data_IF_403225316206
#
_entry.id   IF_403225316206
#
_cell.length_a   1.000
_cell.length_b   1.000
_cell.length_c   1.000
_cell.angle_alpha   90.00
_cell.angle_beta   90.00
_cell.angle_gamma   90.00
#
_symmetry.space_group_name_H-M   'P 1'
#
loop_
_entity.id
_entity.type
_entity.pdbx_description
1 polymer ?
#
# COMPACT_ATOMS: atom_id res chain seq x y z
N UNK A 1 7.15 -28.21 12.52
CA UNK A 1 7.13 -27.98 14.00
C UNK A 1 6.86 -26.57 14.06
N UNK A 2 5.47 -25.88 14.14
CA UNK A 2 5.50 -24.57 14.45
C UNK A 2 5.75 -23.93 15.79
N UNK A 3 6.91 -23.47 16.47
CA UNK A 3 6.99 -22.92 17.54
C UNK A 3 6.46 -21.85 18.11
N UNK A 4 5.30 -21.70 18.81
CA UNK A 4 4.63 -20.92 19.37
C UNK A 4 5.67 -19.81 19.92
N UNK A 5 5.58 -18.35 19.51
CA UNK A 5 6.02 -17.44 19.99
C UNK A 5 5.33 -16.90 21.91
N UNK A 6 4.37 -17.80 21.99
CA UNK A 6 3.63 -17.60 23.34
C UNK A 6 4.52 -18.19 24.25
N UNK A 7 5.28 -19.16 24.04
CA UNK A 7 6.40 -19.33 25.59
C UNK A 7 7.29 -18.39 26.02
N UNK A 8 7.62 -17.33 25.12
CA UNK A 8 8.70 -16.26 25.42
C UNK A 8 7.67 -15.31 26.30
N UNK A 9 6.58 -15.03 25.97
CA UNK A 9 5.97 -14.29 26.83
C UNK A 9 5.73 -14.95 27.93
N UNK A 10 5.39 -16.17 28.28
CA UNK A 10 5.00 -16.83 29.78
C UNK A 10 6.10 -16.67 30.47
N UNK A 11 7.60 -16.65 30.50
CA UNK A 11 8.65 -17.34 31.08
C UNK A 11 9.03 -15.72 31.59
N UNK A 12 8.21 -14.71 31.78
CA UNK A 12 8.74 -13.29 32.48
C UNK A 12 8.05 -13.01 33.03
N UNK A 13 7.02 -13.96 33.21
CA UNK A 13 6.08 -13.36 34.35
C UNK A 13 6.22 -14.09 35.75
N UNK A 14 7.00 -14.59 35.89
CA UNK A 14 7.50 -15.85 37.00
C UNK A 14 8.87 -15.76 37.70
N UNK A 15 9.50 -14.10 37.54
CA UNK A 15 10.86 -14.09 38.19
C UNK A 15 10.89 -12.43 39.24
N UNK A 16 10.20 -12.41 39.82
CA UNK A 16 10.03 -11.15 41.11
C UNK A 16 10.90 -12.57 42.34
N UNK A 17 12.05 -12.52 42.36
CA UNK A 17 13.13 -13.19 43.08
C UNK A 17 14.41 -13.86 42.84
N UNK A 18 15.23 -12.75 42.03
CA UNK A 18 16.73 -13.28 41.02
C UNK A 18 17.31 -12.62 41.44
N UNK A 19 18.81 -13.00 41.91
CA UNK A 19 20.11 -12.67 42.02
C UNK A 19 20.46 -11.32 40.60
N UNK A 20 21.54 -10.77 41.22
CA UNK A 20 22.25 -9.90 40.04
C UNK A 20 22.71 -10.01 38.83
N UNK A 21 22.37 -11.51 38.56
CA UNK A 21 23.50 -12.09 37.12
C UNK A 21 22.12 -12.63 36.41
N UNK A 22 20.85 -12.76 37.03
CA UNK A 22 19.71 -13.26 36.67
C UNK A 22 19.18 -11.09 35.69
N UNK A 23 18.98 -10.51 36.69
CA UNK A 23 18.93 -9.26 36.13
C UNK A 23 19.78 -8.70 35.00
N UNK A 24 20.98 -9.25 34.82
CA UNK A 24 21.60 -8.76 34.21
C UNK A 24 21.95 -9.30 33.07
N UNK A 25 21.32 -10.43 32.70
CA UNK A 25 21.10 -11.92 31.69
C UNK A 25 19.45 -11.22 31.16
N UNK A 26 18.66 -10.32 31.79
CA UNK A 26 17.24 -10.34 31.40
C UNK A 26 17.87 -8.85 30.33
N UNK A 27 18.35 -8.17 31.08
CA UNK A 27 18.92 -6.51 30.73
C UNK A 27 19.28 -6.70 28.92
N UNK A 28 20.68 -7.66 29.06
CA UNK A 28 21.67 -8.35 27.99
C UNK A 28 20.28 -8.63 26.85
N UNK A 29 19.39 -9.55 26.84
CA UNK A 29 18.15 -10.35 26.19
C UNK A 29 17.15 -9.35 25.74
N UNK A 30 16.84 -8.13 26.45
CA UNK A 30 16.13 -6.59 26.19
C UNK A 30 16.82 -5.84 25.29
N UNK A 31 18.15 -5.63 25.19
CA UNK A 31 19.03 -5.04 24.34
C UNK A 31 19.05 -5.61 23.13
N UNK A 32 19.13 -6.92 22.91
CA UNK A 32 19.03 -7.70 21.95
C UNK A 32 18.13 -7.96 21.22
N UNK A 33 16.94 -7.93 21.82
CA UNK A 33 15.11 -7.88 21.03
C UNK A 33 15.20 -6.87 20.80
N UNK A 34 15.89 -5.64 21.42
CA UNK A 34 15.80 -4.20 20.87
C UNK A 34 16.55 -4.26 19.16
N UNK A 35 17.86 -4.48 18.84
CA UNK A 35 18.51 -4.37 17.83
C UNK A 35 17.55 -5.03 16.76
N UNK A 36 17.29 -6.47 17.43
CA UNK A 36 16.71 -7.80 16.67
C UNK A 36 15.42 -7.00 15.66
N UNK A 37 14.81 -6.21 16.34
CA UNK A 37 13.90 -5.53 16.25
C UNK A 37 13.89 -4.35 15.43
N UNK A 38 14.82 -3.81 15.37
CA UNK A 38 15.74 -2.52 14.74
C UNK A 38 15.93 -3.01 13.27
N UNK A 39 16.52 -4.35 13.26
CA UNK A 39 17.31 -4.29 11.92
C UNK A 39 15.51 -5.51 11.17
N UNK A 40 14.47 -5.78 11.45
CA UNK A 40 13.62 -6.39 11.35
C UNK A 40 12.72 -5.24 10.66
N UNK A 41 12.45 -3.94 11.27
CA UNK A 41 12.08 -2.66 10.88
C UNK A 41 12.38 -2.20 9.98
N UNK A 42 14.01 -2.18 9.67
CA UNK A 42 14.60 -1.64 8.37
C UNK A 42 14.53 -2.36 7.28
N UNK A 43 14.66 -3.27 7.47
CA UNK A 43 14.37 -4.72 6.40
C UNK A 43 13.00 -4.35 5.83
N UNK A 44 11.92 -4.46 6.68
CA UNK A 44 10.41 -4.32 5.93
C UNK A 44 10.38 -2.43 5.51
N UNK A 45 10.86 -1.42 5.30
CA UNK A 45 11.33 -0.09 5.46
C UNK A 45 11.75 -0.25 3.81
N UNK A 46 12.57 -1.44 3.77
CA UNK A 46 13.37 -0.91 2.64
C UNK A 46 12.47 -1.96 1.61
N UNK A 47 11.82 -2.93 2.08
CA UNK A 47 10.75 -3.59 1.03
C UNK A 47 9.64 -3.33 0.71
N UNK A 48 9.05 -1.97 1.56
CA UNK A 48 8.55 -0.83 1.29
C UNK A 48 8.38 0.01 0.49
N UNK A 49 9.51 0.69 0.39
CA UNK A 49 10.28 1.31 -1.11
C UNK A 49 10.43 0.52 -1.63
N UNK A 50 10.85 -0.61 -2.28
CA UNK A 50 10.80 -1.17 -3.37
C UNK A 50 9.54 -1.91 -3.74
N UNK A 51 8.57 -2.07 -2.66
CA UNK A 51 7.06 -1.75 -3.19
C UNK A 51 6.49 -0.30 -3.80
N UNK A 52 6.70 0.63 -3.72
CA UNK A 52 6.51 1.37 -3.81
C UNK A 52 6.98 1.92 -5.29
N UNK A 53 8.13 1.62 -5.52
CA UNK A 53 9.24 2.20 -7.02
C UNK A 53 8.37 0.81 -8.15
N UNK A 54 8.37 -0.20 -7.60
CA UNK A 54 7.90 -1.43 -8.30
C UNK A 54 6.22 -1.57 -8.95
N UNK A 55 5.43 -0.76 -7.97
CA UNK A 55 4.03 -0.55 -8.27
C UNK A 55 4.17 0.59 -8.71
N UNK A 56 5.18 2.02 -8.79
CA UNK A 56 5.07 3.00 -9.79
C UNK A 56 5.01 2.53 -11.20
N UNK A 57 5.88 1.77 -11.46
CA UNK A 57 6.42 1.01 -12.53
C UNK A 57 5.70 0.29 -12.97
N UNK A 58 4.96 -0.45 -12.53
CA UNK A 58 3.58 -1.31 -13.13
C UNK A 58 2.64 -0.51 -13.12
N UNK A 59 2.17 0.72 -12.71
CA UNK A 59 1.15 1.62 -12.71
C UNK A 59 1.17 2.20 -14.32
N UNK A 60 2.99 2.54 -14.57
CA UNK A 60 3.28 3.67 -15.95
C UNK A 60 3.44 2.88 -16.93
N UNK A 61 3.79 1.61 -16.85
CA UNK A 61 4.40 0.36 -17.81
C UNK A 61 3.40 -0.20 -18.28
N UNK A 62 2.65 -0.59 -17.42
CA UNK A 62 1.22 -1.49 -18.03
C UNK A 62 0.61 -1.06 -19.02
N UNK A 63 0.31 -2.49 -20.23
CA UNK A 63 -0.05 -2.07 -21.42
C UNK A 63 -1.33 -1.60 -21.24
N UNK A 64 -2.34 -2.71 -20.38
CA UNK A 64 -3.16 -2.00 -20.35
C UNK A 64 -3.90 -0.31 -20.06
N UNK A 65 -3.40 -0.05 -18.95
CA UNK A 65 -3.15 1.56 -18.30
C UNK A 65 -2.46 2.37 -19.35
N UNK A 66 -1.65 2.03 -20.20
CA UNK A 66 -0.96 2.90 -21.47
C UNK A 66 -2.12 2.98 -22.48
N UNK A 67 -2.55 1.68 -22.98
CA UNK A 67 -3.88 1.77 -23.90
C UNK A 67 -4.81 2.78 -23.42
N UNK A 68 -5.69 2.45 -22.14
CA UNK A 68 -6.28 3.07 -21.07
C UNK A 68 -6.19 4.32 -21.69
N UNK A 69 -5.32 4.90 -21.07
CA UNK A 69 -5.02 6.48 -21.05
C UNK A 69 -4.87 6.78 -22.53
N UNK A 70 -4.14 6.50 -23.24
CA UNK A 70 -4.12 7.13 -24.79
C UNK A 70 -6.24 6.47 -25.33
N UNK A 71 -6.50 5.53 -25.12
CA UNK A 71 -7.98 5.56 -25.54
C UNK A 71 -8.50 6.51 -24.71
N UNK A 72 -8.23 7.58 -23.94
CA UNK A 72 -8.88 8.39 -22.91
C UNK A 72 -8.84 9.34 -23.30
N UNK A 73 -7.72 10.21 -23.77
CA UNK A 73 -7.13 11.28 -24.48
C UNK A 73 -7.75 10.90 -25.68
N UNK A 74 -7.70 10.36 -26.80
CA UNK A 74 -9.15 10.29 -28.11
C UNK A 74 -10.27 10.54 -27.56
N UNK A 75 -10.79 9.82 -26.51
CA UNK A 75 -12.34 9.92 -26.51
C UNK A 75 -12.74 11.59 -26.00
N UNK A 76 -11.60 12.01 -25.08
CA UNK A 76 -12.05 13.83 -24.64
C UNK A 76 -11.69 14.74 -25.92
N UNK A 77 -11.20 14.11 -26.45
CA UNK A 77 -11.15 14.77 -27.86
C UNK A 77 -12.45 14.93 -28.89
N UNK A 78 -12.48 13.49 -29.14
CA UNK A 78 -13.83 13.20 -29.84
C UNK A 78 -15.07 13.93 -28.99
N UNK A 79 -14.97 13.77 -27.65
CA UNK A 79 -16.53 14.68 -26.70
C UNK A 79 -15.71 16.29 -27.21
N UNK A 80 -14.53 17.10 -27.25
CA UNK A 80 -14.59 18.72 -27.48
C UNK A 80 -15.65 18.52 -29.40
N UNK A 81 -14.93 17.46 -30.01
CA UNK A 81 -15.60 17.52 -31.34
C UNK A 81 -16.87 17.75 -31.54
N UNK A 82 -17.38 16.92 -30.76
CA UNK A 82 -19.16 16.18 -30.46
C UNK A 82 -19.52 17.60 -30.34
N UNK A 83 -18.85 18.45 -29.06
CA UNK A 83 -19.57 19.65 -28.56
C UNK A 83 -19.21 21.15 -29.61
N UNK A 84 -18.37 21.08 -30.44
CA UNK A 84 -18.74 21.69 -31.59
C UNK A 84 -19.42 21.99 -32.44
N UNK A 85 -19.81 20.43 -33.15
CA UNK A 85 -20.85 20.13 -33.73
C UNK A 85 -22.06 20.61 -33.15
N UNK A 86 -22.43 20.12 -31.94
CA UNK A 86 -23.51 20.78 -31.29
C UNK A 86 -23.76 21.93 -31.09
N UNK A 87 -22.76 22.72 -31.18
CA UNK A 87 -22.96 24.24 -30.73
C UNK A 87 -22.93 25.09 -32.71
N UNK A 88 -22.66 24.13 -33.65
CA UNK A 88 -22.15 24.29 -34.78
C UNK A 88 -23.61 24.33 -35.37
N UNK A 89 -24.65 23.73 -34.12
CA UNK A 89 -26.29 22.75 -34.84
C UNK A 89 -26.33 22.01 -35.98
N UNK A 90 -25.00 21.39 -36.17
CA UNK A 90 -24.71 19.84 -37.12
C UNK A 90 -24.92 19.30 -36.78
N UNK A 91 -25.51 18.97 -35.24
CA UNK A 91 -26.24 17.28 -34.69
C UNK A 91 -27.05 17.97 -34.43
N UNK A 92 -28.67 17.30 -33.73
CA UNK A 92 -29.45 17.13 -32.96
C UNK A 92 -28.88 16.97 -32.20
N UNK A 93 -29.89 17.40 -30.52
CA UNK A 93 -29.54 17.41 -29.21
C UNK A 93 -29.63 15.94 -28.94
N UNK A 94 -30.48 15.31 -29.53
CA UNK A 94 -30.37 13.57 -28.99
C UNK A 94 -29.23 13.05 -29.90
N UNK A 95 -28.78 13.25 -31.04
CA UNK A 95 -27.16 12.78 -31.41
C UNK A 95 -26.71 12.79 -30.93
N UNK A 96 -26.47 14.11 -30.24
CA UNK A 96 -25.64 14.62 -29.14
C UNK A 96 -24.84 13.82 -27.91
N UNK A 97 -26.32 13.25 -27.48
CA UNK A 97 -26.49 12.85 -26.14
C UNK A 97 -26.36 11.56 -26.56
N UNK A 98 -26.56 10.69 -27.44
CA UNK A 98 -26.45 9.58 -27.65
C UNK A 98 -24.81 9.27 -27.83
N UNK A 99 -24.22 9.93 -28.68
CA UNK A 99 -23.07 9.40 -28.75
C UNK A 99 -22.27 10.28 -27.46
N UNK A 100 -22.36 10.71 -26.51
CA UNK A 100 -21.40 11.35 -25.37
C UNK A 100 -21.93 10.46 -24.88
N UNK A 101 -23.20 9.79 -24.56
CA UNK A 101 -23.22 8.60 -23.57
C UNK A 101 -22.10 7.11 -23.86
N UNK A 102 -22.19 6.91 -25.08
CA UNK A 102 -21.26 6.43 -25.70
C UNK A 102 -19.64 6.14 -25.87
N UNK A 103 -19.39 7.98 -25.29
CA UNK A 103 -18.10 8.24 -25.27
C UNK A 103 -17.87 8.13 -23.81
N UNK A 104 -18.98 8.20 -22.85
CA UNK A 104 -18.95 8.70 -21.18
C UNK A 104 -18.61 7.52 -20.76
N UNK A 105 -19.34 5.73 -21.58
CA UNK A 105 -19.34 4.31 -21.16
C UNK A 105 -17.82 4.00 -20.97
N UNK A 106 -17.26 4.55 -22.26
CA UNK A 106 -15.71 3.94 -22.77
C UNK A 106 -14.75 4.66 -21.52
N UNK A 107 -14.84 6.37 -20.90
CA UNK A 107 -14.34 6.87 -20.44
C UNK A 107 -14.29 6.39 -18.49
N UNK A 108 -15.24 5.90 -18.43
CA UNK A 108 -15.61 5.15 -17.49
C UNK A 108 -15.20 3.82 -16.87
N UNK A 109 -14.91 3.06 -18.33
CA UNK A 109 -13.70 1.58 -18.60
C UNK A 109 -12.69 2.11 -18.35
N UNK A 110 -12.16 3.20 -18.86
CA UNK A 110 -10.24 3.45 -18.79
C UNK A 110 -10.29 3.73 -17.43
N UNK A 111 -11.05 4.53 -16.73
CA UNK A 111 -11.18 5.12 -15.29
C UNK A 111 -10.97 3.58 -14.05
N UNK A 112 -11.57 2.91 -14.41
CA UNK A 112 -11.99 1.80 -13.71
C UNK A 112 -11.00 0.48 -13.88
N UNK A 113 -10.09 0.76 -15.41
CA UNK A 113 -8.69 0.07 -15.66
C UNK A 113 -7.36 1.03 -14.11
N UNK A 114 -7.83 2.16 -14.17
CA UNK A 114 -6.57 2.63 -13.54
C UNK A 114 -6.81 2.30 -12.09
N UNK A 115 -7.91 2.63 -11.57
CA UNK A 115 -8.57 2.50 -10.34
C UNK A 115 -8.21 0.96 -9.72
N UNK A 116 -8.28 -0.01 -10.51
CA UNK A 116 -7.99 -1.73 -10.25
C UNK A 116 -6.61 -1.44 -10.11
N UNK A 117 -5.81 -0.93 -10.67
CA UNK A 117 -4.39 -1.04 -10.01
C UNK A 117 -4.05 -0.17 -9.02
N UNK A 118 -4.33 1.35 -9.26
CA UNK A 118 -4.20 1.90 -7.87
C UNK A 118 -4.62 0.77 -6.14
N UNK A 119 -5.81 0.55 -6.48
CA UNK A 119 -6.41 -0.21 -4.86
C UNK A 119 -5.44 -1.87 -5.24
N UNK A 120 -4.58 -2.68 -6.05
CA UNK A 120 -3.97 -3.45 -5.98
C UNK A 120 -2.85 -2.95 -4.80
N UNK A 121 -2.76 -2.13 -5.14
CA UNK A 121 -1.00 -1.56 -4.82
C UNK A 121 -1.13 -0.47 -3.83
N UNK A 122 -2.23 0.41 -3.15
CA UNK A 122 -3.07 0.41 -1.87
C UNK A 122 -2.85 -0.97 -0.63
N UNK A 123 -3.80 -1.70 -1.20
CA UNK A 123 -3.46 -3.07 -0.52
C UNK A 123 -2.14 -3.73 0.33
N UNK A 124 -0.98 -3.76 -1.07
CA UNK A 124 0.06 -3.95 -0.60
C UNK A 124 1.00 -3.27 0.32
N UNK A 125 0.57 -2.09 0.45
CA UNK A 125 1.45 -0.79 0.85
C UNK A 125 0.95 -1.16 2.28
N UNK A 126 -0.42 -1.04 2.89
CA UNK A 126 -1.21 -1.11 3.79
C UNK A 126 -0.81 -2.37 4.98
N UNK A 127 -0.16 -3.57 3.78
CA UNK A 127 0.05 -5.04 4.84
C UNK A 127 1.74 -4.33 5.21
N UNK A 128 2.45 -3.98 4.47
CA UNK A 128 3.56 -3.85 4.87
C UNK A 128 3.87 -2.83 5.76
N UNK A 129 3.12 -1.79 5.53
CA UNK A 129 3.28 -0.82 6.94
C UNK A 129 2.63 -1.34 8.24
N UNK A 130 1.36 -2.06 8.14
CA UNK A 130 0.74 -2.42 9.59
C UNK A 130 2.09 -3.09 10.05
N UNK A 131 3.04 -4.64 9.11
CA UNK A 131 4.29 -5.04 9.78
C UNK A 131 5.07 -3.85 10.84
N UNK A 132 5.28 -2.72 9.95
CA UNK A 132 6.11 -1.92 10.38
C UNK A 132 5.70 -1.55 12.00
N UNK A 133 4.21 -1.04 11.59
CA UNK A 133 3.65 -0.35 13.20
C UNK A 133 3.42 -1.42 14.24
N UNK A 134 3.60 -2.31 14.25
CA UNK A 134 3.56 -3.63 15.13
C UNK A 134 5.04 -3.81 15.46
N UNK A 135 5.96 -3.86 14.61
CA UNK A 135 7.33 -3.61 15.37
C UNK A 135 7.82 -2.78 15.40
N UNK A 136 7.22 -1.39 15.37
CA UNK A 136 7.66 -0.43 16.71
C UNK A 136 7.21 -0.52 17.97
N UNK A 137 5.60 -0.75 17.73
CA UNK A 137 5.09 -1.13 19.07
C UNK A 137 5.59 -2.14 20.18
N UNK A 138 6.19 -3.22 19.57
CA UNK A 138 6.79 -4.17 20.30
C UNK A 138 8.05 -3.72 20.38
N UNK A 139 9.35 -2.76 19.88
CA UNK A 139 10.26 -1.70 20.00
C UNK A 139 9.94 -1.07 21.23
N UNK A 140 8.71 -0.28 21.44
CA UNK A 140 8.66 0.74 22.27
C UNK A 140 8.65 0.17 23.42
N UNK A 141 7.69 -1.06 23.64
CA UNK A 141 7.27 -1.93 24.78
C UNK A 141 8.73 -2.64 25.22
N UNK A 142 9.44 -3.05 24.89
CA UNK A 142 10.81 -3.61 25.40
C UNK A 142 11.77 -2.43 25.66
N UNK A 143 11.71 -0.92 24.68
CA UNK A 143 12.50 0.11 25.56
C UNK A 143 11.62 0.39 26.97
N UNK A 144 10.19 0.16 27.44
CA UNK A 144 9.84 0.73 28.50
C UNK A 144 9.88 -0.17 29.36
N UNK A 145 10.31 -1.47 29.01
CA UNK A 145 11.69 -2.68 30.44
C UNK A 145 12.59 -2.58 30.71
N UNK A 146 13.58 -1.69 29.92
CA UNK A 146 14.84 -1.31 29.95
C UNK A 146 14.87 0.29 30.55
N UNK A 147 14.12 0.78 31.65
CA UNK A 147 14.34 1.85 32.29
C UNK A 147 14.15 1.29 33.84
#
# INVERSE_FOLDING_TARGET
MKTNIAFIVLGITLLVATSTSAQEEIAINVKDSIVNLETLIEKHKDSLQMLIISSARAMTLSPEVKTAKETKVVKEEELKKLEKKLKRKKISQSDFDKEKGEIEKVLVKCDSIEQYFMAMHRNSHNLVRTKIDSLEQRKAYFKSLNK
#
